data_IF_022184749229
#
_entry.id   IF_022184749229
#
_cell.length_a   1.000
_cell.length_b   1.000
_cell.length_c   1.000
_cell.angle_alpha   90.00
_cell.angle_beta   90.00
_cell.angle_gamma   90.00
#
_symmetry.space_group_name_H-M   'P 1'
#
loop_
_entity.id
_entity.type
_entity.pdbx_description
1 polymer ?
#
# COMPACT_ATOMS: atom_id res chain seq x y z
N UNK A 1 13.27 3.48 -6.25
CA UNK A 1 11.70 3.70 -6.82
C UNK A 1 10.89 4.57 -5.29
N UNK A 2 10.54 5.70 -5.79
CA UNK A 2 9.76 5.91 -4.21
C UNK A 2 8.27 6.04 -4.43
N UNK A 3 7.53 5.58 -3.15
CA UNK A 3 6.10 4.70 -3.50
C UNK A 3 5.53 5.77 -2.29
N UNK A 4 4.74 6.77 -2.62
CA UNK A 4 3.92 6.73 -1.45
C UNK A 4 2.55 6.24 -0.78
N UNK A 5 2.83 5.44 0.21
CA UNK A 5 1.97 4.57 0.71
C UNK A 5 1.54 5.49 2.17
N UNK A 6 0.23 4.57 2.95
CA UNK A 6 0.03 5.25 4.31
C UNK A 6 0.10 3.89 4.61
N UNK A 7 0.14 4.09 5.97
CA UNK A 7 0.49 2.54 6.85
C UNK A 7 -0.46 2.51 8.13
N UNK A 8 -1.74 1.95 8.07
CA UNK A 8 -2.66 1.95 9.42
C UNK A 8 -1.69 0.99 10.30
N UNK A 9 -2.15 1.68 11.63
CA UNK A 9 -1.37 0.37 12.67
C UNK A 9 -2.36 0.86 13.84
N UNK A 10 -3.04 -0.58 13.92
CA UNK A 10 -4.00 -0.82 14.99
C UNK A 10 -3.50 -2.09 15.94
N UNK A 11 -3.60 -2.05 17.34
CA UNK A 11 -3.70 -3.32 17.84
C UNK A 11 -4.83 -3.81 17.60
N UNK A 12 -4.93 -5.23 17.93
CA UNK A 12 -5.98 -6.41 17.94
C UNK A 12 -5.57 -7.68 18.91
N UNK A 13 -6.25 -7.51 20.30
CA UNK A 13 -6.01 -8.48 20.89
C UNK A 13 -4.77 -8.46 21.30
N UNK A 14 -3.51 -9.16 21.14
CA UNK A 14 -2.24 -9.73 21.70
C UNK A 14 -1.62 -9.08 20.45
N UNK A 15 -1.75 -8.65 19.13
CA UNK A 15 -0.96 -8.61 17.84
C UNK A 15 -1.36 -7.15 17.29
N UNK A 16 -0.48 -6.54 16.99
CA UNK A 16 -0.53 -5.67 16.41
C UNK A 16 -0.30 -5.41 14.67
N UNK A 17 -1.74 -4.83 13.89
CA UNK A 17 -1.60 -5.09 12.68
C UNK A 17 -1.19 -4.23 11.88
N UNK A 18 -0.68 -4.12 10.92
CA UNK A 18 -0.12 -2.71 9.88
C UNK A 18 -1.18 -3.29 8.29
N UNK A 19 -1.71 -2.46 7.63
CA UNK A 19 -2.38 -2.47 6.45
C UNK A 19 -1.99 -1.27 5.80
N UNK A 20 -1.42 -1.28 3.91
CA UNK A 20 -1.12 -0.17 3.49
C UNK A 20 -2.76 -0.57 2.83
N UNK A 21 -4.03 0.08 3.03
CA UNK A 21 -4.74 0.01 1.83
C UNK A 21 -4.19 0.56 -0.03
N UNK A 22 -3.50 1.29 0.05
CA UNK A 22 -3.06 1.25 -1.07
C UNK A 22 -2.78 0.42 -2.14
N UNK A 23 -2.19 -0.77 -1.93
CA UNK A 23 -1.44 -1.91 -2.04
C UNK A 23 -2.37 -3.23 -1.67
N UNK A 24 -3.37 -3.05 -1.00
CA UNK A 24 -4.52 -4.06 -0.40
C UNK A 24 -3.40 -5.09 0.29
N UNK A 25 -2.19 -4.59 1.11
CA UNK A 25 -1.82 -5.65 1.89
C UNK A 25 -1.92 -5.64 3.59
N UNK A 26 -1.28 -6.54 4.52
CA UNK A 26 -1.41 -6.39 5.28
C UNK A 26 -0.40 -7.34 6.13
N UNK A 27 -0.17 -7.44 7.03
CA UNK A 27 0.78 -7.89 7.92
C UNK A 27 0.26 -7.66 9.79
N UNK A 28 1.19 -8.62 10.57
CA UNK A 28 1.13 -8.39 12.33
C UNK A 28 1.98 -8.35 12.13
N UNK A 29 2.43 -8.42 13.58
CA UNK A 29 3.26 -8.23 14.73
C UNK A 29 3.38 -8.48 16.15
N UNK A 30 4.09 -8.77 16.91
CA UNK A 30 4.00 -8.80 18.22
C UNK A 30 4.23 -6.89 18.54
N UNK A 31 4.42 -6.28 17.86
CA UNK A 31 5.10 -4.91 18.48
C UNK A 31 4.76 -4.18 17.31
N UNK A 32 4.13 -2.86 17.51
CA UNK A 32 3.98 -1.64 16.24
C UNK A 32 4.88 -1.94 15.02
N UNK A 33 6.65 -1.60 15.89
CA UNK A 33 7.09 -1.14 14.58
C UNK A 33 7.54 -2.75 14.22
N UNK A 34 7.01 -4.07 14.31
CA UNK A 34 7.02 -5.62 13.54
C UNK A 34 6.36 -5.47 12.55
N UNK A 35 5.14 -5.29 12.90
CA UNK A 35 4.30 -5.24 11.75
C UNK A 35 4.08 -4.14 11.01
N UNK A 36 5.32 -3.31 11.36
CA UNK A 36 5.12 -2.26 10.32
C UNK A 36 6.38 -2.86 8.95
N UNK A 37 7.90 -3.47 9.94
CA UNK A 37 8.26 -3.63 9.37
C UNK A 37 8.04 -4.99 8.68
N UNK A 38 7.20 -6.25 8.74
CA UNK A 38 6.50 -7.09 8.26
C UNK A 38 6.18 -6.42 7.17
N UNK A 39 5.35 -5.88 7.27
CA UNK A 39 4.55 -4.76 5.95
C UNK A 39 5.36 -4.53 4.60
N UNK A 40 6.44 -3.88 5.17
CA UNK A 40 6.99 -2.97 4.16
C UNK A 40 8.03 -4.29 3.49
N UNK A 41 8.82 -5.27 4.33
CA UNK A 41 9.17 -6.80 3.75
C UNK A 41 8.15 -6.85 2.66
N UNK A 42 7.10 -7.04 2.77
CA UNK A 42 6.26 -7.79 1.91
C UNK A 42 5.87 -7.08 0.30
N UNK A 43 5.78 -5.77 1.08
CA UNK A 43 5.79 -4.83 -0.21
C UNK A 43 6.96 -4.48 -1.22
N UNK A 44 8.11 -4.72 -0.57
CA UNK A 44 9.42 -4.64 -1.36
C UNK A 44 9.55 -5.74 -1.72
N UNK A 45 9.14 -7.39 -1.73
CA UNK A 45 9.58 -8.59 -2.35
C UNK A 45 8.50 -8.55 -3.04
N UNK A 46 7.29 -7.67 -3.52
CA UNK A 46 6.38 -7.83 -4.37
C UNK A 46 7.01 -6.67 -4.96
N UNK A 47 7.55 -5.48 -5.42
CA UNK A 47 7.77 -4.42 -6.19
C UNK A 47 9.28 -5.53 -7.14
N UNK A 48 10.08 -5.85 -6.29
CA UNK A 48 11.36 -6.64 -7.04
C UNK A 48 10.76 -7.71 -7.50
N UNK A 49 9.99 -8.62 -7.73
CA UNK A 49 9.02 -9.83 -8.28
C UNK A 49 8.29 -9.35 -9.42
N UNK A 50 7.82 -8.43 -9.37
CA UNK A 50 7.25 -7.93 -10.35
C UNK A 50 7.82 -6.92 -11.48
N UNK A 51 9.02 -6.27 -10.78
CA UNK A 51 10.31 -5.62 -11.78
C UNK A 51 10.70 -6.68 -12.31
N UNK A 52 10.99 -7.87 -11.74
CA UNK A 52 12.15 -8.95 -12.27
C UNK A 52 10.91 -9.22 -13.18
N UNK A 53 9.41 -9.97 -13.47
CA UNK A 53 8.55 -10.11 -14.35
C UNK A 53 8.76 -9.25 -15.34
N UNK A 54 8.23 -7.87 -15.30
CA UNK A 54 8.27 -6.42 -16.18
C UNK A 54 7.50 -6.70 -16.23
N UNK A 55 6.05 -6.72 -14.95
CA UNK A 55 5.06 -6.29 -15.10
C UNK A 55 4.33 -5.25 -13.59
N UNK A 56 5.91 -4.50 -13.23
CA UNK A 56 5.49 -3.64 -12.00
C UNK A 56 4.97 -2.49 -12.60
N UNK A 57 4.50 -2.08 -13.62
CA UNK A 57 4.31 -0.90 -13.99
C UNK A 57 2.35 -1.09 -14.08
N UNK A 58 2.29 -1.91 -14.84
CA UNK A 58 1.11 -2.99 -14.79
C UNK A 58 0.17 -2.77 -13.34
N UNK A 59 0.63 -3.62 -12.29
CA UNK A 59 0.67 -3.65 -11.34
C UNK A 59 0.08 -2.25 -10.31
N UNK A 60 0.81 -1.49 -10.36
CA UNK A 60 0.90 -0.26 -9.93
C UNK A 60 -0.09 0.33 -10.32
N UNK A 61 -0.24 0.43 -11.80
CA UNK A 61 -1.56 0.85 -12.18
C UNK A 61 -2.76 0.23 -11.84
N UNK A 62 -3.03 -1.04 -11.71
CA UNK A 62 -4.16 -1.27 -11.32
C UNK A 62 -4.07 -1.16 -9.46
N UNK A 63 -2.94 -0.78 -8.90
CA UNK A 63 -2.90 0.10 -7.56
C UNK A 63 -3.33 1.64 -7.75
N UNK A 64 -3.84 1.74 -8.30
CA UNK A 64 -4.50 2.90 -8.66
C UNK A 64 -3.33 3.75 -8.99
N UNK A 65 -1.83 3.82 -8.76
CA UNK A 65 -0.72 4.26 -9.13
C UNK A 65 -0.44 5.31 -10.93
N UNK A 66 -0.03 6.24 -10.80
CA UNK A 66 0.47 6.90 -12.14
C UNK A 66 1.67 7.65 -12.09
N UNK A 67 2.89 7.49 -12.86
CA UNK A 67 3.86 8.41 -13.18
C UNK A 67 3.57 9.63 -13.26
N UNK A 68 3.67 11.04 -13.12
CA UNK A 68 3.35 11.86 -13.57
C UNK A 68 4.91 12.85 -12.93
N UNK A 69 5.44 13.44 -14.23
CA UNK A 69 7.14 14.36 -14.07
C UNK A 69 7.50 13.08 -13.14
N UNK A 70 7.82 11.84 -13.97
CA UNK A 70 8.54 10.96 -13.01
C UNK A 70 8.52 10.59 -11.53
N UNK A 71 7.63 10.96 -10.81
CA UNK A 71 7.02 10.60 -9.70
C UNK A 71 5.84 9.61 -9.83
N UNK A 72 5.55 8.62 -8.80
CA UNK A 72 4.60 7.57 -8.59
C UNK A 72 3.66 8.42 -7.63
N UNK A 73 2.78 9.15 -8.37
CA UNK A 73 1.31 9.95 -7.22
C UNK A 73 -0.04 8.64 -7.47
N UNK A 74 -0.83 8.63 -6.19
CA UNK A 74 -2.04 7.78 -6.23
C UNK A 74 -2.63 8.74 -6.85
N UNK A 75 -3.46 8.16 -7.66
CA UNK A 75 -4.98 9.10 -7.70
C UNK A 75 -6.03 8.18 -6.97
N UNK A 76 -6.19 8.68 -5.68
CA UNK A 76 -7.36 8.11 -4.80
C UNK A 76 -8.85 8.79 -6.03
N UNK A 77 -9.28 8.08 -6.10
CA UNK A 77 -11.11 8.01 -6.27
C UNK A 77 -11.49 8.65 -5.22
N UNK A 78 -11.48 9.76 -5.22
CA UNK A 78 -12.17 10.28 -4.02
C UNK A 78 -13.76 9.42 -4.32
N UNK A 79 -14.56 8.97 -3.88
CA UNK A 79 -15.58 8.37 -3.49
C UNK A 79 -16.65 9.35 -2.55
N UNK A 80 -16.00 10.75 -2.06
CA UNK A 80 -16.55 11.15 -1.64
C UNK A 80 -17.66 12.03 -1.81
N UNK A 81 -17.79 11.90 -3.11
CA UNK A 81 -18.71 13.12 -4.36
C UNK A 81 -19.94 12.15 -3.61
N UNK A 82 -19.81 10.93 -3.55
CA UNK A 82 -21.16 9.89 -3.40
C UNK A 82 -22.38 10.17 -2.59
N UNK A 83 -21.47 11.01 -1.29
CA UNK A 83 -22.80 11.12 -0.22
C UNK A 83 -23.23 12.29 0.02
N UNK A 84 -23.42 12.84 -0.71
CA UNK A 84 -23.47 14.40 -0.64
C UNK A 84 -25.68 14.17 -1.52
N UNK A 85 -25.36 13.29 -1.40
CA UNK A 85 -27.25 13.39 -2.36
C UNK A 85 -28.08 12.08 -1.39
N UNK A 86 -28.07 12.36 0.13
CA UNK A 86 -28.87 11.69 0.52
C UNK A 86 -29.57 12.62 1.67
#
# INVERSE_FOLDING_TARGET
>A
MELPITIEVWQKEKWFVAKCSELDFISQGKTREEAKQHLLEVIEIQCEEMSAMGTLDDYLGECGYRTQDGQLTQQAEKYFELLKQV
#
